data_IF_375217374454
#
_entry.id   IF_375217374454
#
_cell.length_a   1.000
_cell.length_b   1.000
_cell.length_c   1.000
_cell.angle_alpha   90.00
_cell.angle_beta   90.00
_cell.angle_gamma   90.00
#
_symmetry.space_group_name_H-M   'P 1'
#
loop_
_entity.id
_entity.type
_entity.pdbx_description
1 polymer ?
#
# COMPACT_ATOMS: atom_id res chain seq x y z
N UNK A 1 9.44 -4.74 -20.12
CA UNK A 1 8.08 -3.87 -20.47
C UNK A 1 7.24 -4.74 -19.02
N UNK A 2 7.10 -4.30 -18.09
CA UNK A 2 5.85 -4.93 -17.11
C UNK A 2 4.61 -3.31 -16.90
N UNK A 3 3.52 -3.94 -16.91
CA UNK A 3 2.44 -2.97 -16.62
C UNK A 3 1.75 -3.36 -14.98
N UNK A 4 1.03 -2.11 -14.42
CA UNK A 4 0.07 -2.57 -13.58
C UNK A 4 -1.15 -2.59 -14.43
N UNK A 5 -2.20 -3.23 -13.98
CA UNK A 5 -3.32 -3.21 -15.00
C UNK A 5 -4.09 -3.41 -13.73
N UNK A 6 -5.54 -2.20 -13.45
CA UNK A 6 -6.59 -2.91 -13.07
C UNK A 6 -7.77 -3.75 -13.48
N UNK A 7 -8.08 -4.80 -13.40
CA UNK A 7 -8.67 -5.85 -13.88
C UNK A 7 -10.36 -5.19 -13.86
N UNK A 8 -11.08 -5.59 -15.03
CA UNK A 8 -12.22 -4.99 -15.42
C UNK A 8 -13.17 -5.23 -13.80
N UNK A 9 -13.09 -6.46 -13.21
CA UNK A 9 -14.09 -6.74 -12.56
C UNK A 9 -13.78 -5.93 -11.46
N UNK A 10 -12.51 -5.38 -10.74
CA UNK A 10 -12.34 -4.48 -9.78
C UNK A 10 -12.95 -3.23 -10.15
N UNK A 11 -13.85 -2.76 -10.91
CA UNK A 11 -13.92 -1.17 -11.17
C UNK A 11 -15.76 -1.74 -11.86
N UNK A 12 -16.17 -2.83 -11.95
CA UNK A 12 -17.64 -2.94 -12.01
C UNK A 12 -17.99 -2.86 -10.18
N UNK A 13 -16.89 -2.93 -9.37
CA UNK A 13 -17.56 -2.95 -7.84
C UNK A 13 -17.19 -1.62 -7.12
N UNK A 14 -15.88 -1.12 -7.74
CA UNK A 14 -15.44 0.16 -6.92
C UNK A 14 -15.19 1.18 -8.06
N UNK A 15 -16.31 1.82 -9.27
CA UNK A 15 -16.12 2.84 -10.50
C UNK A 15 -15.30 3.79 -9.96
N UNK A 16 -15.96 3.97 -8.80
CA UNK A 16 -15.39 5.65 -8.30
C UNK A 16 -13.88 5.49 -7.79
N UNK A 17 -13.36 4.30 -7.81
CA UNK A 17 -11.62 4.69 -6.89
C UNK A 17 -10.58 5.03 -7.80
N UNK A 18 -10.01 5.43 -7.44
CA UNK A 18 -8.29 5.75 -7.73
C UNK A 18 -6.96 4.95 -6.80
N UNK A 19 -6.65 4.55 -7.58
CA UNK A 19 -5.64 4.25 -7.12
C UNK A 19 -3.58 4.97 -7.74
N UNK A 20 -3.22 5.63 -6.98
CA UNK A 20 -1.76 6.47 -6.98
C UNK A 20 -0.55 5.40 -7.40
N UNK A 21 -0.26 5.36 -8.56
CA UNK A 21 0.99 4.25 -8.57
C UNK A 21 2.24 5.22 -8.98
N UNK A 22 3.19 4.34 -7.41
CA UNK A 22 4.81 5.05 -8.11
C UNK A 22 5.67 4.01 -8.34
N UNK A 23 6.56 3.88 -9.02
CA UNK A 23 7.12 2.66 -9.55
C UNK A 23 8.35 3.88 -9.55
N UNK A 24 9.15 3.15 -8.49
CA UNK A 24 10.72 3.73 -8.55
C UNK A 24 12.50 2.91 -8.54
N UNK A 25 13.19 3.12 -8.69
CA UNK A 25 14.65 2.33 -8.99
C UNK A 25 15.50 2.93 -7.62
N UNK A 26 16.78 2.38 -8.05
CA UNK A 26 17.75 2.93 -6.84
C UNK A 26 18.13 3.10 -5.67
N UNK A 27 17.04 2.36 -5.07
CA UNK A 27 16.37 2.03 -3.46
C UNK A 27 16.92 2.01 -2.92
N UNK A 28 18.06 2.66 -2.46
CA UNK A 28 18.69 2.45 -1.17
C UNK A 28 18.22 2.40 0.50
N UNK A 29 18.09 1.30 0.88
CA UNK A 29 17.74 0.62 2.34
C UNK A 29 18.59 0.65 3.16
N UNK A 30 18.09 0.54 4.33
CA UNK A 30 18.69 0.91 5.60
C UNK A 30 20.91 0.54 5.92
N UNK A 31 21.37 -0.04 4.58
CA UNK A 31 22.66 -0.86 4.51
C UNK A 31 23.41 0.94 4.36
N UNK A 32 22.27 1.26 3.44
CA UNK A 32 23.20 2.96 3.11
C UNK A 32 23.09 4.15 3.56
N UNK A 33 22.17 4.63 4.55
CA UNK A 33 21.63 5.32 5.24
C UNK A 33 22.81 6.10 6.28
N UNK A 34 22.86 7.27 6.30
CA UNK A 34 23.58 7.91 7.07
C UNK A 34 22.62 7.44 8.39
N UNK A 35 23.44 8.10 9.61
CA UNK A 35 22.50 8.44 10.93
C UNK A 35 21.93 9.00 11.10
N UNK A 36 21.89 10.22 10.03
CA UNK A 36 21.14 11.82 10.33
C UNK A 36 19.90 11.72 9.66
N UNK A 37 19.56 10.64 7.95
CA UNK A 37 18.37 10.53 7.31
C UNK A 37 17.89 9.75 8.18
N UNK A 38 18.17 8.69 8.89
CA UNK A 38 17.81 7.60 9.91
C UNK A 38 17.16 8.17 10.62
N UNK A 39 17.59 9.20 11.33
CA UNK A 39 17.25 9.75 12.38
C UNK A 39 15.75 10.61 11.76
N UNK A 40 15.90 11.60 10.37
CA UNK A 40 15.36 12.23 10.29
C UNK A 40 14.13 11.75 9.34
N UNK A 41 14.20 10.48 9.01
CA UNK A 41 12.78 9.50 9.21
C UNK A 41 12.12 9.28 9.87
N UNK A 42 13.01 8.78 11.15
CA UNK A 42 12.04 8.21 11.97
C UNK A 42 10.89 9.59 12.40
N UNK A 43 11.89 10.82 12.94
CA UNK A 43 11.30 11.85 12.84
C UNK A 43 9.74 12.31 12.20
N UNK A 44 10.05 12.03 10.56
CA UNK A 44 8.46 12.47 9.71
C UNK A 44 7.67 10.91 10.27
N UNK A 45 7.92 10.07 10.75
CA UNK A 45 7.33 8.69 11.33
C UNK A 45 6.69 9.11 12.21
N UNK A 46 7.32 9.84 13.52
CA UNK A 46 6.74 10.14 15.02
C UNK A 46 6.04 11.00 14.65
N UNK A 47 6.28 12.07 13.40
CA UNK A 47 5.33 13.34 13.52
C UNK A 47 4.04 13.17 12.85
N UNK A 48 4.08 12.03 11.81
CA UNK A 48 3.00 11.62 11.14
C UNK A 48 2.11 10.88 12.24
N UNK A 49 2.59 9.94 13.45
CA UNK A 49 1.74 8.98 14.28
C UNK A 49 0.94 10.25 15.12
N UNK A 50 1.59 11.09 15.34
CA UNK A 50 0.42 12.42 16.02
C UNK A 50 -0.50 13.47 15.02
N UNK A 51 0.12 13.54 14.04
CA UNK A 51 -0.62 13.81 12.75
C UNK A 51 -1.66 13.17 12.84
N UNK A 52 -2.03 12.01 12.88
CA UNK A 52 -3.11 10.87 12.07
C UNK A 52 -3.70 10.83 13.50
N UNK A 53 -3.90 11.45 14.25
CA UNK A 53 -5.08 11.79 15.85
C UNK A 53 -6.60 12.56 15.33
N UNK A 54 -5.97 13.24 14.46
CA UNK A 54 -6.66 14.50 13.55
C UNK A 54 -8.09 13.00 12.92
N UNK A 55 -7.68 12.05 12.82
CA UNK A 55 -8.50 10.72 12.31
C UNK A 55 -9.28 10.19 13.26
N UNK A 56 -9.05 10.04 14.35
CA UNK A 56 -9.44 9.42 15.30
C UNK A 56 -10.53 10.33 16.37
N UNK A 57 -11.56 10.49 16.14
CA UNK A 57 -12.89 11.17 16.84
C UNK A 57 -12.96 10.37 17.89
N UNK A 58 -12.92 9.13 17.77
CA UNK A 58 -13.81 7.85 18.82
C UNK A 58 -12.98 7.30 19.10
N UNK A 59 -13.13 6.67 20.43
CA UNK A 59 -12.54 5.51 20.92
C UNK A 59 -12.45 4.25 20.55
N UNK A 60 -14.31 3.93 19.52
CA UNK A 60 -14.15 2.84 19.16
C UNK A 60 -13.34 2.91 17.90
N UNK A 61 -12.54 2.28 17.34
CA UNK A 61 -11.83 2.05 15.97
C UNK A 61 -12.69 2.17 14.70
N UNK A 62 -13.97 1.37 14.58
CA UNK A 62 -14.74 1.11 13.72
C UNK A 62 -15.66 2.28 13.63
N UNK A 63 -15.71 3.40 14.73
CA UNK A 63 -17.08 5.00 14.33
C UNK A 63 -15.88 6.06 13.44
N UNK A 64 -14.63 5.45 13.22
CA UNK A 64 -13.78 6.72 12.87
C UNK A 64 -14.06 6.88 11.18
N UNK A 65 -14.58 8.17 11.09
CA UNK A 65 -14.68 8.15 9.51
C UNK A 65 -14.26 7.28 8.39
N UNK A 66 -12.74 7.14 8.13
CA UNK A 66 -11.44 6.68 7.85
C UNK A 66 -12.33 5.57 7.31
N UNK A 67 -12.00 4.58 9.08
CA UNK A 67 -12.21 3.07 9.02
C UNK A 67 -13.78 2.96 8.74
N UNK A 68 -14.54 3.39 8.72
CA UNK A 68 -15.99 3.22 8.92
C UNK A 68 -16.12 2.54 6.95
N UNK A 69 -15.43 4.19 6.17
CA UNK A 69 -15.33 4.27 4.66
C UNK A 69 -14.93 2.56 3.95
N UNK A 70 -13.52 2.25 4.55
CA UNK A 70 -12.87 1.19 4.56
C UNK A 70 -13.22 -0.30 4.83
N UNK A 71 -14.12 -0.29 5.86
CA UNK A 71 -14.68 -1.57 6.39
C UNK A 71 -16.61 -1.66 5.40
N UNK A 72 -16.72 -0.57 5.36
CA UNK A 72 -18.06 -0.40 3.80
C UNK A 72 -17.85 -0.95 2.54
N UNK A 73 -16.35 -0.89 1.94
CA UNK A 73 -15.87 -1.20 0.87
C UNK A 73 -15.30 -2.55 1.23
N UNK A 74 -14.93 -3.06 2.47
CA UNK A 74 -15.13 -4.84 2.19
C UNK A 74 -15.53 -5.31 2.27
N UNK A 75 -16.96 -4.83 2.62
CA UNK A 75 -18.08 -5.70 2.67
C UNK A 75 -18.82 -6.05 1.47
N UNK A 76 -18.11 -5.35 0.39
CA UNK A 76 -17.94 -5.33 -1.19
C UNK A 76 -18.13 -7.06 -1.61
N UNK A 77 -17.05 -7.30 -0.88
CA UNK A 77 -16.56 -8.65 -1.42
C UNK A 77 -16.02 -9.69 -0.69
N UNK A 78 -15.78 -10.82 -0.68
CA UNK A 78 -15.67 -11.89 -0.21
C UNK A 78 -14.06 -11.68 0.75
N UNK A 79 -14.29 -11.60 1.93
CA UNK A 79 -12.83 -11.26 3.19
C UNK A 79 -12.41 -12.63 3.61
N UNK A 80 -11.07 -12.73 4.23
CA UNK A 80 -10.97 -13.61 5.79
C UNK A 80 -11.38 -13.09 6.40
N UNK A 81 -11.65 -14.06 7.47
CA UNK A 81 -12.46 -13.18 8.91
C UNK A 81 -10.79 -12.66 9.85
N UNK A 82 -11.02 -11.35 9.79
CA UNK A 82 -10.19 -10.53 10.57
C UNK A 82 -9.29 -9.63 9.31
N UNK A 83 -9.52 -9.56 8.22
CA UNK A 83 -8.81 -9.03 7.57
C UNK A 83 -9.66 -7.34 7.49
N UNK A 84 -8.55 -6.63 7.53
CA UNK A 84 -8.75 -5.45 7.53
C UNK A 84 -7.79 -4.61 6.40
N UNK A 85 -8.18 -3.35 6.36
CA UNK A 85 -7.07 -2.05 5.21
C UNK A 85 -6.58 -1.73 6.07
N UNK A 86 -5.29 -1.87 5.55
CA UNK A 86 -3.82 -1.21 5.94
C UNK A 86 -4.00 -0.62 6.88
N UNK A 87 -4.22 0.93 6.73
CA UNK A 87 -4.77 2.20 7.04
C UNK A 87 -5.52 2.27 8.72
N UNK A 88 -6.65 1.07 8.44
CA UNK A 88 -7.35 0.42 9.85
C UNK A 88 -6.26 0.16 10.85
N UNK A 89 -5.32 -0.84 10.51
CA UNK A 89 -4.21 -1.68 11.18
C UNK A 89 -3.48 -0.27 11.89
N UNK A 90 -2.78 0.57 11.36
CA UNK A 90 -2.18 1.94 11.34
C UNK A 90 -3.03 3.02 12.56
N UNK A 91 -3.95 2.96 12.05
CA UNK A 91 -4.75 4.01 12.70
C UNK A 91 -5.04 3.37 14.42
N UNK A 92 -5.49 1.96 14.13
CA UNK A 92 -5.93 1.49 15.55
C UNK A 92 -4.32 1.58 16.40
N UNK A 93 -3.36 1.22 15.60
CA UNK A 93 -2.20 1.50 17.01
C UNK A 93 -1.72 2.76 17.43
N UNK A 94 -1.98 3.70 16.79
CA UNK A 94 -2.22 4.87 17.26
C UNK A 94 -3.54 5.48 18.47
N UNK A 95 -4.47 4.91 18.02
CA UNK A 95 -5.62 5.04 18.86
C UNK A 95 -5.12 4.12 20.30
N UNK A 96 -4.68 3.40 20.25
CA UNK A 96 -3.69 2.55 21.39
C UNK A 96 -2.67 2.88 21.84
N UNK A 97 -2.24 3.84 22.02
CA UNK A 97 -0.72 4.16 22.53
C UNK A 97 0.32 3.45 21.96
N UNK A 98 -0.02 2.82 20.98
CA UNK A 98 1.23 1.93 20.38
C UNK A 98 1.63 2.36 19.32
N UNK A 99 2.80 3.62 18.83
CA UNK A 99 2.65 4.39 17.85
C UNK A 99 3.45 3.37 16.79
N UNK A 100 3.18 3.38 15.57
CA UNK A 100 4.25 2.91 13.93
C UNK A 100 5.40 2.82 14.88
N UNK A 101 6.03 2.32 14.45
CA UNK A 101 7.64 2.19 15.05
C UNK A 101 8.16 1.73 13.87
N UNK A 102 9.48 1.97 13.05
CA UNK A 102 10.44 1.56 12.69
C UNK A 102 10.97 0.40 12.09
N UNK A 103 10.74 0.02 10.67
CA UNK A 103 10.83 -1.37 10.26
C UNK A 103 12.42 -1.27 9.19
N UNK A 104 11.85 0.01 8.10
CA UNK A 104 13.32 -0.01 6.70
C UNK A 104 12.40 1.33 6.34
N UNK A 105 13.59 2.20 5.82
CA UNK A 105 13.31 3.28 5.62
C UNK A 105 12.32 3.48 4.13
N UNK A 106 12.19 2.78 3.33
CA UNK A 106 10.84 2.68 2.29
C UNK A 106 9.82 3.07 3.53
N UNK A 107 9.31 1.87 3.72
CA UNK A 107 8.16 1.26 4.94
C UNK A 107 8.05 2.52 5.79
N UNK A 108 8.97 2.77 6.36
CA UNK A 108 8.79 4.44 7.31
C UNK A 108 8.32 5.55 6.92
N UNK A 109 8.59 5.49 5.51
CA UNK A 109 8.10 6.83 4.68
C UNK A 109 6.58 6.73 4.25
N UNK A 110 6.63 5.36 3.92
CA UNK A 110 5.37 5.11 3.54
C UNK A 110 4.10 4.93 3.98
N UNK A 111 4.45 4.34 5.38
CA UNK A 111 3.71 4.92 6.53
C UNK A 111 3.61 5.67 7.37
N UNK A 112 4.68 6.88 7.38
CA UNK A 112 4.04 8.52 7.63
C UNK A 112 3.46 9.20 6.71
N UNK A 113 3.21 8.75 5.32
CA UNK A 113 2.18 9.30 4.17
C UNK A 113 1.14 8.64 4.41
N UNK A 114 1.16 7.52 5.06
CA UNK A 114 0.13 6.61 5.12
C UNK A 114 -1.12 7.42 5.99
N UNK A 115 -0.45 7.43 6.99
CA UNK A 115 -0.57 8.26 8.50
C UNK A 115 -1.03 9.62 8.50
N UNK A 116 -0.44 10.10 7.44
CA UNK A 116 -0.74 11.69 7.61
C UNK A 116 -1.75 12.37 6.47
N UNK A 117 -1.95 11.33 5.41
CA UNK A 117 -3.59 11.38 4.66
C UNK A 117 -4.55 10.23 4.95
N UNK A 118 -4.05 9.41 5.67
CA UNK A 118 -4.87 8.51 6.10
C UNK A 118 -6.04 7.47 4.71
N UNK A 119 -4.55 7.59 3.62
CA UNK A 119 -4.74 6.20 2.48
C UNK A 119 -3.91 5.22 2.95
N UNK A 120 -4.50 3.60 2.78
CA UNK A 120 -3.76 2.43 3.01
C UNK A 120 -2.75 2.34 1.60
N UNK A 121 -1.59 2.09 1.80
CA UNK A 121 -0.10 2.14 1.47
C UNK A 121 0.41 0.71 1.04
N UNK A 122 0.81 0.13 0.33
CA UNK A 122 1.37 -0.85 0.43
C UNK A 122 3.04 -0.61 -0.59
N UNK A 123 3.88 -1.55 -0.50
CA UNK A 123 5.00 -1.28 -0.68
C UNK A 123 5.92 -2.89 -1.30
N UNK A 124 5.65 -3.11 -3.05
CA UNK A 124 6.24 -4.14 -3.31
C UNK A 124 7.62 -4.21 -3.92
N UNK A 125 8.51 -5.23 -3.81
CA UNK A 125 9.83 -5.65 -4.57
C UNK A 125 9.36 -5.75 -6.14
N UNK A 126 9.41 -5.10 -6.52
CA UNK A 126 8.88 -5.03 -8.56
C UNK A 126 9.71 -5.93 -9.28
N UNK A 127 11.10 -6.54 -8.57
CA UNK A 127 12.30 -7.51 -9.02
C UNK A 127 11.85 -8.72 -9.43
N UNK A 128 10.67 -9.06 -7.94
CA UNK A 128 10.64 -10.56 -7.71
C UNK A 128 8.83 -10.52 -9.11
N UNK A 129 8.21 -9.78 -9.51
CA UNK A 129 7.29 -9.84 -10.11
C UNK A 129 7.22 -10.37 -11.72
N UNK A 130 6.05 -11.70 -11.75
CA UNK A 130 6.48 -12.18 -12.97
C UNK A 130 5.24 -11.81 -14.21
N UNK A 131 5.80 -11.14 -15.26
CA UNK A 131 4.54 -10.75 -16.28
C UNK A 131 3.92 -9.63 -15.44
N UNK A 132 2.94 -9.26 -15.58
CA UNK A 132 2.11 -7.75 -15.15
C UNK A 132 1.81 -8.12 -14.40
N UNK A 133 1.59 -6.82 -13.45
CA UNK A 133 1.25 -7.05 -12.07
C UNK A 133 -0.31 -6.56 -12.43
N UNK A 134 -1.82 -7.35 -11.57
CA UNK A 134 -2.68 -7.13 -12.06
C UNK A 134 -3.36 -6.59 -10.23
N UNK A 135 -4.48 -5.87 -10.36
CA UNK A 135 -5.64 -5.73 -8.79
C UNK A 135 -6.43 -6.59 -9.54
N UNK A 136 -7.31 -7.33 -8.99
CA UNK A 136 -8.64 -8.24 -9.26
C UNK A 136 -9.30 -8.67 -8.42
N UNK A 137 -10.34 -9.83 -8.99
CA UNK A 137 -10.86 -10.59 -8.30
C UNK A 137 -10.40 -12.03 -8.66
N UNK A 138 -10.23 -12.61 -7.79
CA UNK A 138 -9.20 -14.01 -7.36
C UNK A 138 -10.35 -15.03 -7.45
N UNK A 139 -10.71 -16.15 -8.20
CA UNK A 139 -10.99 -17.32 -8.46
C UNK A 139 -11.22 -18.13 -6.71
N UNK A 140 -10.02 -18.13 -6.39
CA UNK A 140 -10.02 -18.85 -5.31
C UNK A 140 -8.87 -19.87 -5.07
N UNK A 141 -8.16 -20.31 -4.43
CA UNK A 141 -7.32 -20.88 -4.58
C UNK A 141 -5.76 -20.97 -4.81
N UNK A 142 -5.40 -19.85 -5.51
CA UNK A 142 -4.27 -19.08 -6.13
C UNK A 142 -3.26 -19.34 -4.44
N UNK A 143 -1.94 -19.22 -5.27
CA UNK A 143 -0.68 -19.49 -4.02
C UNK A 143 -0.38 -17.86 -3.50
N UNK A 144 -0.08 -18.44 -2.26
CA UNK A 144 -0.26 -17.17 -1.62
C UNK A 144 0.38 -17.40 -0.04
N UNK A 145 1.92 -17.08 0.16
CA UNK A 145 2.22 -17.08 1.61
C UNK A 145 2.51 -16.01 1.73
N UNK A 146 1.42 -15.40 3.00
CA UNK A 146 1.76 -14.36 3.93
C UNK A 146 3.11 -14.00 4.37
N UNK A 147 3.81 -12.74 4.14
CA UNK A 147 4.94 -12.43 5.25
C UNK A 147 4.96 -12.68 6.78
N UNK A 148 5.99 -13.56 7.50
CA UNK A 148 5.92 -13.83 8.61
C UNK A 148 4.90 -15.07 9.07
N UNK A 149 4.42 -15.84 8.42
CA UNK A 149 3.94 -17.40 8.15
C UNK A 149 4.42 -18.45 7.55
N UNK A 150 4.53 -19.12 7.72
CA UNK A 150 5.35 -20.65 7.32
C UNK A 150 4.29 -21.74 6.67
N UNK A 151 3.01 -21.43 6.86
CA UNK A 151 1.77 -21.89 6.02
C UNK A 151 1.36 -20.89 4.56
N UNK A 152 0.82 -21.60 3.47
CA UNK A 152 -0.07 -21.10 2.71
C UNK A 152 -1.27 -20.66 3.45
N UNK A 153 -1.84 -19.26 2.82
CA UNK A 153 -3.01 -18.72 2.96
C UNK A 153 -3.99 -18.82 1.84
N UNK A 154 -4.19 -19.34 0.95
CA UNK A 154 -4.57 -18.70 -0.54
C UNK A 154 -6.01 -17.96 -0.48
N UNK A 155 -6.08 -16.76 -1.50
CA UNK A 155 -7.62 -16.36 -1.36
C UNK A 155 -8.97 -16.80 -1.65
N UNK A 156 -10.05 -16.44 -1.17
CA UNK A 156 -11.27 -16.99 -1.69
C UNK A 156 -11.27 -16.74 -2.25
N UNK A 157 -12.51 -17.21 -3.41
CA UNK A 157 -13.01 -17.41 -4.42
C UNK A 157 -13.92 -15.54 -4.50
N UNK A 158 -13.76 -14.85 -5.53
CA UNK A 158 -14.26 -13.76 -5.34
C UNK A 158 -13.77 -12.51 -4.52
N UNK A 159 -12.55 -12.92 -3.87
CA UNK A 159 -11.40 -11.90 -3.25
C UNK A 159 -10.86 -10.86 -4.06
N UNK A 160 -10.94 -9.72 -3.86
CA UNK A 160 -9.96 -8.58 -4.45
C UNK A 160 -8.53 -8.73 -3.78
N UNK A 161 -7.38 -8.95 -4.44
CA UNK A 161 -6.00 -8.83 -4.50
C UNK A 161 -5.14 -8.87 -5.90
N UNK A 162 -3.76 -8.19 -5.17
CA UNK A 162 -3.09 -7.93 -5.96
C UNK A 162 -1.94 -9.26 -6.57
N UNK A 163 -2.20 -9.53 -7.78
CA UNK A 163 -1.62 -10.45 -8.49
C UNK A 163 -0.50 -10.30 -9.66
N UNK A 164 0.25 -11.46 -9.78
CA UNK A 164 0.75 -11.59 -11.10
C UNK A 164 0.46 -13.07 -11.75
N UNK A 165 1.41 -13.42 -12.48
CA UNK A 165 1.58 -14.78 -12.86
C UNK A 165 1.99 -16.18 -12.55
N UNK A 166 2.80 -15.68 -11.35
CA UNK A 166 3.09 -16.52 -10.22
C UNK A 166 2.43 -17.14 -9.08
N UNK A 167 1.49 -15.87 -8.66
CA UNK A 167 0.39 -15.85 -7.50
C UNK A 167 0.08 -14.30 -7.20
N UNK A 168 -0.96 -14.45 -5.99
CA UNK A 168 -1.52 -13.73 -4.85
C UNK A 168 0.16 -12.35 -4.40
N UNK A 169 0.29 -11.21 -4.68
CA UNK A 169 1.07 -10.80 -4.19
C UNK A 169 0.29 -9.92 -2.53
N UNK A 170 -0.70 -9.36 -2.90
CA UNK A 170 -1.34 -8.84 -1.25
C UNK A 170 -3.26 -9.47 -1.57
N UNK A 171 -3.23 -9.74 -0.52
CA UNK A 171 -4.47 -10.49 -0.23
C UNK A 171 -5.50 -9.21 0.52
N UNK A 172 -6.49 -9.65 0.28
CA UNK A 172 -7.91 -8.86 0.29
C UNK A 172 -7.65 -7.26 0.40
N UNK A 173 -7.26 -6.90 -1.09
CA UNK A 173 -7.33 -5.90 -1.43
C UNK A 173 -5.68 -4.86 -0.80
N UNK A 174 -5.75 -4.83 0.25
CA UNK A 174 -4.10 -3.85 1.17
C UNK A 174 -4.14 -4.09 2.13
N UNK A 175 -4.46 -5.86 2.39
CA UNK A 175 -4.74 -6.29 4.03
C UNK A 175 -3.59 -6.99 4.58
N UNK A 176 -2.66 -7.53 3.31
CA UNK A 176 -1.88 -9.05 4.09
C UNK A 176 -0.83 -9.10 2.62
N UNK A 177 0.71 -8.63 2.69
CA UNK A 177 1.48 -9.22 1.52
C UNK A 177 2.17 -10.10 1.87
N UNK A 178 2.22 -10.74 0.83
CA UNK A 178 3.02 -11.78 0.09
C UNK A 178 4.61 -11.58 0.75
N UNK A 179 5.23 -13.08 0.54
CA UNK A 179 6.47 -13.17 1.25
C UNK A 179 7.43 -12.88 0.06
N UNK A 180 6.92 -13.67 -1.18
CA UNK A 180 7.74 -13.68 -2.06
C UNK A 180 8.20 -11.99 -2.90
N UNK A 181 7.41 -11.23 -2.49
CA UNK A 181 7.13 -9.76 -2.93
C UNK A 181 7.73 -8.90 -1.90
N UNK A 182 8.29 -8.84 -0.71
CA UNK A 182 8.35 -8.41 0.34
C UNK A 182 9.68 -7.71 0.26
N UNK A 183 9.56 -6.38 0.50
CA UNK A 183 10.55 -5.29 0.72
C UNK A 183 11.61 -5.66 1.60
N UNK A 184 12.71 -6.01 1.11
CA UNK A 184 14.05 -5.99 2.04
C UNK A 184 14.98 -5.01 2.20
N UNK A 185 16.22 -5.20 2.64
CA UNK A 185 17.45 -4.74 2.75
C UNK A 185 17.88 -4.22 1.35
N UNK A 186 18.37 -5.72 0.68
CA UNK A 186 18.63 -5.96 -0.75
C UNK A 186 17.61 -4.90 -2.06
N UNK A 187 16.31 -4.63 -1.51
CA UNK A 187 15.33 -4.49 -2.58
C UNK A 187 15.81 -2.94 -3.13
N UNK A 188 15.99 -2.91 -4.64
CA UNK A 188 16.11 -1.14 -5.30
C UNK A 188 15.08 -0.84 -6.29
N UNK A 189 14.11 -1.50 -6.77
CA UNK A 189 13.08 -1.22 -7.01
C UNK A 189 11.94 -1.81 -6.64
N UNK A 190 11.21 -0.90 -6.67
CA UNK A 190 9.68 -1.49 -5.85
C UNK A 190 8.62 -0.25 -6.36
N UNK A 191 7.68 -1.21 -6.66
CA UNK A 191 6.05 -1.01 -6.97
C UNK A 191 5.70 -0.44 -5.78
N UNK A 192 4.79 1.01 -5.56
CA UNK A 192 4.00 1.33 -4.54
C UNK A 192 2.48 2.08 -5.00
N UNK A 193 1.87 1.20 -4.17
CA UNK A 193 0.24 1.78 -4.90
C UNK A 193 -0.33 2.45 -3.78
N UNK A 194 -1.28 3.53 -3.47
CA UNK A 194 -2.05 4.17 -2.87
C UNK A 194 -3.11 4.06 -3.37
N UNK A 195 -4.23 4.08 -2.12
CA UNK A 195 -5.36 3.40 -2.79
C UNK A 195 -6.62 4.60 -2.15
N UNK A 196 -7.69 5.56 -3.02
CA UNK A 196 -8.38 5.87 -2.20
C UNK A 196 -10.11 5.71 -3.21
N UNK A 197 -10.96 5.51 -2.44
CA UNK A 197 -12.31 5.42 -2.55
C UNK A 197 -13.27 6.30 -2.49
N UNK A 198 -12.79 7.60 -1.95
CA UNK A 198 -13.46 8.61 -1.86
C UNK A 198 -13.28 9.60 -3.07
N UNK A 199 -14.49 9.93 -4.10
CA UNK A 199 -13.25 11.17 -5.50
C UNK A 199 -13.78 12.40 -4.71
N UNK A 200 -13.57 13.03 -3.22
CA UNK A 200 -13.71 14.23 -3.53
C UNK A 200 -12.45 14.03 -2.48
N UNK A 201 -11.55 13.38 -2.57
CA UNK A 201 -10.13 13.24 -2.24
C UNK A 201 -9.26 12.93 -2.85
N UNK A 202 -9.46 13.12 -4.27
CA UNK A 202 -8.47 12.30 -5.08
C UNK A 202 -7.75 13.77 -5.28
N UNK A 203 -7.66 14.97 -4.93
CA UNK A 203 -6.63 16.12 -4.56
C UNK A 203 -5.70 16.29 -3.54
N UNK A 204 -6.04 15.17 -2.43
CA UNK A 204 -5.20 14.71 -1.54
C UNK A 204 -4.44 13.92 -2.02
N UNK A 205 -4.66 12.60 -2.34
CA UNK A 205 -4.57 11.80 -3.47
C UNK A 205 -3.36 11.48 -4.33
N UNK A 206 -3.22 13.18 -4.79
CA UNK A 206 -2.17 13.79 -5.52
C UNK A 206 -1.43 14.42 -4.99
N UNK A 207 -1.24 15.12 -3.93
CA UNK A 207 -0.60 15.76 -3.05
C UNK A 207 0.30 14.35 -2.33
N UNK A 208 -0.46 13.55 -1.67
CA UNK A 208 0.27 12.59 -1.02
C UNK A 208 1.50 11.59 -1.59
N UNK A 209 1.25 11.20 -3.31
CA UNK A 209 1.71 10.44 -4.00
C UNK A 209 2.80 11.20 -4.35
N UNK A 210 2.74 12.88 -4.50
CA UNK A 210 3.71 13.89 -5.07
C UNK A 210 4.71 14.12 -3.68
N UNK A 211 4.55 13.91 -2.59
CA UNK A 211 5.28 14.28 -1.34
C UNK A 211 5.97 12.94 -1.14
N UNK A 212 5.28 11.59 -0.89
CA UNK A 212 6.05 10.25 -1.22
C UNK A 212 7.02 10.04 -2.42
N UNK A 213 6.84 10.38 -3.21
CA UNK A 213 8.17 10.87 -4.23
C UNK A 213 9.35 11.63 -4.19
N UNK A 214 8.98 12.81 -3.39
CA UNK A 214 9.99 13.63 -3.14
C UNK A 214 11.00 13.10 -1.73
N UNK A 215 10.26 12.65 -0.64
CA UNK A 215 10.44 11.98 0.26
C UNK A 215 11.21 10.85 -0.02
N UNK A 216 11.26 9.54 -0.15
CA UNK A 216 11.59 8.45 -1.26
C UNK A 216 12.85 9.14 -1.90
N UNK A 217 13.17 9.83 -3.03
CA UNK A 217 13.70 10.88 -3.82
C UNK A 217 15.00 10.89 -2.76
N UNK A 218 14.85 12.09 -1.58
CA UNK A 218 15.74 12.45 -0.96
C UNK A 218 15.97 11.76 0.29
N UNK A 219 15.55 10.99 0.75
CA UNK A 219 16.10 10.15 2.11
C UNK A 219 16.66 8.78 1.46
N UNK A 220 16.01 7.95 0.33
CA UNK A 220 16.56 6.83 0.11
C UNK A 220 16.97 7.05 -1.47
N UNK A 221 17.41 7.81 -1.96
CA UNK A 221 18.12 8.20 -3.21
C UNK A 221 17.53 7.57 -4.67
N UNK A 222 16.08 7.37 -4.18
CA UNK A 222 14.89 6.83 -5.64
C UNK A 222 14.91 7.38 -6.57
N UNK A 223 14.74 7.30 -7.68
CA UNK A 223 14.94 7.70 -9.05
C UNK A 223 12.96 7.32 -9.20
N UNK A 224 12.07 8.33 -9.71
CA UNK A 224 10.84 7.77 -10.32
C UNK A 224 10.57 7.16 -11.56
N UNK A 225 10.39 5.94 -12.01
CA UNK A 225 9.99 5.41 -13.13
C UNK A 225 9.10 6.05 -13.92
N UNK A 226 7.99 5.52 -12.81
CA UNK A 226 6.41 6.25 -13.37
C UNK A 226 5.79 6.42 -12.31
N UNK A 227 5.13 7.55 -12.14
CA UNK A 227 4.05 8.07 -11.00
C UNK A 227 2.69 8.57 -12.09
N UNK A 228 1.58 7.68 -11.81
CA UNK A 228 0.20 7.63 -12.28
C UNK A 228 -0.60 7.44 -11.26
N UNK A 229 -1.84 8.38 -12.12
CA UNK A 229 -3.51 8.12 -10.99
C UNK A 229 -4.11 7.34 -11.99
N UNK A 230 -4.25 5.71 -11.50
CA UNK A 230 -5.40 4.63 -11.98
C UNK A 230 -6.67 5.28 -12.23
N UNK A 231 -7.29 5.57 -12.79
CA UNK A 231 -9.02 5.41 -12.79
C UNK A 231 -9.60 4.52 -13.28
N UNK A 232 -11.45 4.41 -13.31
CA UNK A 232 -12.15 3.70 -14.73
C UNK A 232 -11.63 3.93 -15.80
N UNK A 233 -11.26 5.19 -16.66
CA UNK A 233 -11.13 5.66 -17.67
C UNK A 233 -9.31 5.29 -18.35
N UNK A 234 -8.57 5.23 -17.01
CA UNK A 234 -7.05 4.71 -17.64
C UNK A 234 -6.81 3.55 -16.38
N UNK A 235 -7.01 2.18 -17.13
CA UNK A 235 -7.04 0.98 -16.25
C UNK A 235 -5.79 0.40 -16.46
N UNK A 236 -4.86 1.11 -16.95
CA UNK A 236 -3.58 0.56 -17.26
C UNK A 236 -2.37 1.84 -16.62
N UNK A 237 -0.94 1.25 -16.46
CA UNK A 237 0.26 2.09 -16.17
C UNK A 237 1.56 1.32 -16.28
N UNK A 238 2.36 1.62 -17.54
CA UNK A 238 3.88 0.99 -17.30
C UNK A 238 4.71 1.21 -16.19
N UNK A 239 5.19 0.47 -15.38
CA UNK A 239 5.87 0.06 -14.08
C UNK A 239 7.64 -0.10 -14.61
N UNK A 240 7.81 -0.79 -15.54
CA UNK A 240 9.03 -1.06 -15.71
C UNK A 240 9.36 -1.12 -17.59
N UNK A 241 10.22 -0.55 -17.94
CA UNK A 241 10.99 -1.26 -19.53
C UNK A 241 10.75 -1.97 -19.78
#
# INVERSE_FOLDING_TARGET
>A
MKRFIVDEGFWEIFPEACIAVLAVKNVQESIHLDDEKASEIKALLDSANESAKKYLTSEVISENAVVKTWREAYSKFPTKKGARCSIEALLKRVLHGTPVGTIAPTVDITNAISLKYAFPIGAENMETFKGDLHLGIMKGGEDFWPIGSDKPEPPLAGEIAYYDEEGVICRCWNWRDGKRTEVTDDTTVEFIAMECIEPNRVGELQEAVDELANLLTHYVGAEVINKQIININTKETMIQE
#
